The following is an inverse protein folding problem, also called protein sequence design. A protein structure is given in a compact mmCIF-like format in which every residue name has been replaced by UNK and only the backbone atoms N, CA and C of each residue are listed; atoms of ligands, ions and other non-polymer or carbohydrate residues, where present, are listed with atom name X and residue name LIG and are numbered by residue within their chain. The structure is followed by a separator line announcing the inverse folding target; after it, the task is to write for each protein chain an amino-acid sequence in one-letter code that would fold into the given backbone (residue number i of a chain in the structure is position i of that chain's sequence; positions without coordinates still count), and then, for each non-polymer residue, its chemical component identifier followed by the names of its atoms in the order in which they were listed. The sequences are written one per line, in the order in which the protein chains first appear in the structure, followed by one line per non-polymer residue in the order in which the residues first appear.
data_IF_234103321322
#
_entry.id   IF_234103321322
#
_cell.length_a   1.000
_cell.length_b   1.000
_cell.length_c   1.000
_cell.angle_alpha   90.00
_cell.angle_beta   90.00
_cell.angle_gamma   90.00
#
_symmetry.space_group_name_H-M   'P 1'
#
loop_
_entity.id
_entity.type
_entity.pdbx_description
1 polymer ?
#
# COMPACT_ATOMS: atom_id res chain seq x y z
N UNK A 1 -32.13 44.29 -3.70
CA UNK A 1 -30.77 44.11 -4.20
C UNK A 1 -29.81 44.52 -3.49
N UNK A 2 -29.18 43.33 -2.34
CA UNK A 2 -28.66 43.52 -1.88
C UNK A 2 -27.13 42.99 -2.22
N UNK A 3 -25.96 43.90 -2.42
CA UNK A 3 -24.64 43.07 -2.64
C UNK A 3 -23.84 43.25 -1.49
N UNK A 4 -23.64 41.75 -1.14
CA UNK A 4 -22.54 41.50 -0.20
C UNK A 4 -21.24 41.89 -0.75
N UNK A 5 -20.32 42.13 -0.30
CA UNK A 5 -18.51 42.46 0.17
C UNK A 5 -18.20 41.95 0.72
N UNK A 6 -17.38 40.42 0.31
CA UNK A 6 -16.81 39.60 0.71
C UNK A 6 -15.12 40.19 1.03
N UNK A 7 -15.05 40.12 1.96
CA UNK A 7 -13.68 41.12 2.31
C UNK A 7 -12.50 39.54 2.95
N UNK A 8 -11.66 40.00 2.14
CA UNK A 8 -10.56 38.48 2.38
C UNK A 8 -9.58 39.42 3.03
N UNK A 9 -9.07 38.14 4.43
CA UNK A 9 -7.91 38.64 5.41
C UNK A 9 -7.18 37.61 4.86
N UNK A 10 -6.26 38.11 4.85
CA UNK A 10 -4.61 37.54 4.09
C UNK A 10 -4.00 37.46 5.58
N UNK A 11 -3.41 35.99 6.24
CA UNK A 11 -3.08 35.95 7.07
C UNK A 11 -1.82 35.87 6.74
N UNK A 12 -0.72 36.58 6.58
CA UNK A 12 1.15 35.94 6.77
C UNK A 12 1.08 35.65 7.51
N UNK A 13 1.54 34.11 7.23
CA UNK A 13 2.56 33.40 8.28
C UNK A 13 4.19 33.44 8.03
N UNK A 14 5.21 34.31 8.77
CA UNK A 14 6.43 34.42 8.64
C UNK A 14 7.12 32.99 9.69
N UNK A 15 7.72 32.07 8.62
CA UNK A 15 8.39 31.17 9.55
C UNK A 15 10.18 32.01 9.99
N UNK A 16 10.52 31.87 10.81
CA UNK A 16 11.86 31.92 11.17
C UNK A 16 12.65 31.11 11.04
N UNK A 17 13.59 30.95 10.26
CA UNK A 17 14.99 29.62 10.40
C UNK A 17 15.76 30.05 11.39
N UNK A 18 16.07 29.33 12.63
CA UNK A 18 17.27 29.21 12.89
C UNK A 18 17.93 28.40 12.99
N UNK A 19 19.44 29.23 12.47
CA UNK A 19 21.02 28.03 12.10
C UNK A 19 21.34 27.57 13.04
N UNK A 20 21.63 26.50 13.42
CA UNK A 20 22.19 26.14 14.98
C UNK A 20 23.44 25.48 14.73
N UNK A 21 24.90 25.76 14.44
CA UNK A 21 25.83 25.58 14.05
C UNK A 21 26.80 24.10 14.42
N UNK A 22 27.43 23.64 14.15
CA UNK A 22 28.43 23.02 14.18
C UNK A 22 28.91 22.63 15.60
N UNK A 23 29.39 21.31 15.86
CA UNK A 23 30.28 20.41 16.77
C UNK A 23 31.12 19.44 16.13
N UNK A 24 32.15 19.34 15.56
CA UNK A 24 33.24 18.42 15.81
C UNK A 24 33.47 18.23 16.32
N UNK A 25 33.75 16.56 16.42
CA UNK A 25 35.06 15.75 17.10
C UNK A 25 34.85 14.61 16.54
N UNK A 26 35.54 13.30 15.88
CA UNK A 26 37.09 13.24 15.60
C UNK A 26 36.97 12.13 16.63
N UNK A 27 37.37 10.90 15.90
CA UNK A 27 37.67 9.61 16.19
C UNK A 27 37.75 8.72 16.02
N UNK A 28 38.69 8.53 15.03
CA UNK A 28 38.97 6.89 13.95
C UNK A 28 39.32 6.13 14.86
N UNK A 29 39.30 4.34 14.13
CA UNK A 29 39.18 3.32 14.88
C UNK A 29 40.39 2.49 15.25
N UNK A 30 40.72 1.52 15.63
CA UNK A 30 41.46 0.31 15.10
C UNK A 30 40.69 -0.92 14.97
N UNK A 31 41.42 -1.23 13.43
CA UNK A 31 41.41 -2.28 13.31
C UNK A 31 42.21 -3.94 13.55
N UNK A 32 42.00 -5.05 13.06
CA UNK A 32 42.42 -6.57 12.96
C UNK A 32 42.02 -7.41 14.21
N UNK A 33 41.95 -8.58 14.04
CA UNK A 33 42.32 -9.15 12.91
C UNK A 33 41.66 -10.94 13.04
N UNK A 34 41.76 -11.70 12.40
CA UNK A 34 42.24 -13.14 12.21
C UNK A 34 41.15 -13.88 13.53
N UNK A 35 40.29 -14.64 12.63
CA UNK A 35 40.84 -16.43 12.54
C UNK A 35 39.86 -17.55 12.28
N UNK A 36 39.72 -17.88 11.20
CA UNK A 36 38.89 -19.06 10.73
C UNK A 36 38.66 -20.60 11.53
N UNK A 37 37.55 -21.36 11.58
CA UNK A 37 37.82 -22.32 11.87
C UNK A 37 36.28 -23.36 11.74
N UNK A 38 35.76 -23.79 10.81
CA UNK A 38 36.03 -25.17 10.10
C UNK A 38 35.44 -26.13 11.15
N UNK A 39 34.77 -26.83 10.27
CA UNK A 39 34.03 -28.73 11.02
C UNK A 39 32.51 -28.12 10.83
N UNK A 40 32.07 -29.02 10.00
CA UNK A 40 31.13 -30.18 9.48
C UNK A 40 30.50 -31.30 10.63
N UNK A 41 29.70 -32.06 10.31
CA UNK A 41 28.87 -32.96 10.09
C UNK A 41 27.65 -33.41 11.19
N UNK A 42 26.74 -33.34 9.94
CA UNK A 42 26.28 -34.45 10.26
C UNK A 42 24.67 -34.78 10.90
N UNK A 43 23.84 -35.43 10.48
CA UNK A 43 22.94 -36.24 10.53
C UNK A 43 21.70 -35.89 11.38
N UNK A 44 20.60 -36.24 10.58
CA UNK A 44 18.98 -36.37 11.01
C UNK A 44 18.72 -37.99 11.92
N UNK A 45 17.75 -37.71 12.22
CA UNK A 45 16.76 -38.76 11.65
C UNK A 45 15.23 -37.62 11.97
N UNK A 46 14.21 -38.03 11.15
CA UNK A 46 12.91 -37.90 11.55
C UNK A 46 12.17 -38.45 12.79
N UNK A 47 11.31 -37.17 13.40
CA UNK A 47 9.80 -38.28 13.78
C UNK A 47 8.82 -37.44 13.90
N UNK A 48 7.90 -37.82 12.51
CA UNK A 48 6.41 -37.47 12.47
C UNK A 48 5.67 -36.79 13.50
N UNK A 49 4.60 -36.06 13.39
CA UNK A 49 3.45 -35.94 14.38
C UNK A 49 2.67 -35.10 13.97
N UNK A 50 1.56 -34.48 13.45
CA UNK A 50 0.66 -33.96 13.89
C UNK A 50 -0.03 -32.78 13.31
N UNK A 51 -0.58 -32.75 12.51
CA UNK A 51 -1.86 -31.74 12.20
C UNK A 51 -2.28 -30.41 13.28
N UNK A 52 -1.49 -29.57 12.64
CA UNK A 52 -1.47 -28.16 12.88
C UNK A 52 -2.59 -27.28 11.41
N UNK A 53 -3.25 -26.32 11.50
CA UNK A 53 -3.78 -26.03 10.56
C UNK A 53 -2.93 -24.87 9.70
N UNK A 54 -3.51 -25.21 8.26
CA UNK A 54 -2.80 -24.59 7.29
C UNK A 54 -3.10 -23.15 7.34
N UNK A 55 -2.42 -21.83 8.20
CA UNK A 55 -2.29 -20.41 7.56
C UNK A 55 -2.02 -20.85 6.12
N UNK A 56 -2.87 -20.82 5.01
CA UNK A 56 -2.24 -20.66 3.92
C UNK A 56 -1.39 -19.27 3.66
N UNK A 57 -0.15 -19.36 3.44
CA UNK A 57 0.45 -18.81 3.45
C UNK A 57 0.32 -18.28 2.28
N UNK A 58 0.01 -17.22 1.49
CA UNK A 58 0.17 -16.26 0.44
C UNK A 58 1.63 -16.64 0.10
N UNK A 59 1.95 -17.43 -0.61
CA UNK A 59 3.12 -17.38 -1.24
C UNK A 59 3.26 -16.74 -2.34
N UNK A 60 3.78 -15.24 -1.73
CA UNK A 60 3.75 -14.60 -3.16
C UNK A 60 4.92 -14.87 -4.21
N UNK A 61 4.50 -15.93 -5.32
CA UNK A 61 5.24 -16.08 -6.31
C UNK A 61 5.92 -14.89 -6.94
N UNK A 62 7.01 -15.02 -6.96
CA UNK A 62 7.62 -13.55 -7.83
C UNK A 62 7.21 -13.36 -8.52
N UNK A 63 6.12 -13.49 -9.31
CA UNK A 63 5.87 -12.82 -10.98
C UNK A 63 6.51 -11.49 -10.72
N UNK A 64 7.28 -11.58 -12.00
CA UNK A 64 7.93 -10.28 -12.59
C UNK A 64 7.25 -9.10 -12.37
N UNK A 65 7.24 -7.81 -11.61
CA UNK A 65 6.80 -6.71 -11.60
C UNK A 65 6.52 -6.32 -12.84
N UNK A 66 4.91 -6.04 -13.24
CA UNK A 66 4.58 -5.55 -14.64
C UNK A 66 5.20 -4.17 -15.10
N UNK A 67 5.79 -4.41 -16.30
CA UNK A 67 6.57 -3.15 -16.93
C UNK A 67 5.65 -2.89 -18.18
N UNK A 68 4.60 -3.42 -18.54
CA UNK A 68 4.11 -3.11 -19.69
C UNK A 68 2.71 -1.92 -19.01
N UNK A 69 2.66 -0.99 -19.93
CA UNK A 69 1.17 -0.26 -20.04
C UNK A 69 -0.01 -1.04 -19.72
N UNK A 70 -0.36 -1.81 -20.79
CA UNK A 70 -1.76 -2.33 -20.13
C UNK A 70 -1.85 -3.34 -18.83
N UNK A 71 -0.33 -4.29 -18.10
CA UNK A 71 -0.29 -4.62 -17.11
C UNK A 71 -0.89 -3.86 -15.94
N UNK A 72 0.13 -3.12 -16.12
CA UNK A 72 0.19 -2.08 -14.80
C UNK A 72 -1.37 -1.22 -14.79
N UNK A 73 -2.03 -0.86 -15.72
CA UNK A 73 -3.32 -0.35 -15.87
C UNK A 73 -4.47 -1.36 -15.16
N UNK A 74 -3.65 -2.70 -15.78
CA UNK A 74 -4.92 -3.54 -15.12
C UNK A 74 -4.88 -4.19 -13.60
N UNK A 75 -2.95 -4.00 -13.25
CA UNK A 75 -3.16 -3.95 -11.36
C UNK A 75 -3.70 -2.90 -10.80
N UNK A 76 -3.38 -1.68 -11.37
CA UNK A 76 -3.66 -0.57 -10.40
C UNK A 76 -5.12 -0.38 -10.18
N UNK A 77 -6.16 -0.72 -11.59
CA UNK A 77 -7.08 -0.20 -12.02
C UNK A 77 -8.33 -1.37 -10.75
N UNK A 78 -8.14 -2.71 -11.10
CA UNK A 78 -8.30 -3.97 -10.37
C UNK A 78 -7.99 -3.86 -8.68
N UNK A 79 -6.67 -2.87 -8.36
CA UNK A 79 -6.83 -2.27 -6.91
C UNK A 79 -7.38 -1.48 -6.21
N UNK A 80 -7.30 -0.76 -7.01
CA UNK A 80 -8.57 0.65 -6.74
C UNK A 80 -10.00 0.02 -6.80
N UNK A 81 -10.30 -0.61 -7.74
CA UNK A 81 -11.76 -1.19 -7.52
C UNK A 81 -12.05 -2.27 -6.11
N UNK A 82 -10.96 -2.78 -5.81
CA UNK A 82 -10.91 -3.72 -4.38
C UNK A 82 -10.97 -2.55 -3.31
N UNK A 83 -9.44 -1.64 -3.22
CA UNK A 83 -10.03 -1.19 -2.01
C UNK A 83 -10.89 -0.27 -1.74
N UNK A 84 -11.75 0.63 -2.99
CA UNK A 84 -12.83 1.02 -2.23
C UNK A 84 -14.05 -0.16 -2.06
N UNK A 85 -14.25 -1.14 -2.57
CA UNK A 85 -15.24 -1.84 -1.92
C UNK A 85 -15.00 -2.71 -0.89
N UNK A 86 -13.33 -3.41 -0.45
CA UNK A 86 -13.20 -3.48 1.13
C UNK A 86 -13.73 -2.40 1.88
N UNK A 87 -13.19 -1.30 1.84
CA UNK A 87 -13.64 0.01 2.95
C UNK A 87 -15.09 0.46 2.80
N UNK A 88 -15.90 0.24 1.37
CA UNK A 88 -17.57 0.62 1.64
C UNK A 88 -17.62 -0.86 3.02
N UNK A 89 -17.45 -1.81 2.62
CA UNK A 89 -17.93 -2.97 3.59
C UNK A 89 -17.40 -2.74 4.90
N UNK A 90 -15.93 -2.17 4.82
CA UNK A 90 -15.33 -1.72 7.07
C UNK A 90 -16.17 -0.84 7.33
N UNK A 91 -16.30 -0.26 6.40
CA UNK A 91 -17.08 1.32 7.20
C UNK A 91 -18.04 1.20 7.76
N UNK A 92 -19.06 0.00 6.95
CA UNK A 92 -20.21 -0.73 7.32
C UNK A 92 -20.35 -1.38 8.60
N UNK A 93 -19.42 -2.25 8.42
CA UNK A 93 -19.47 -3.57 9.65
C UNK A 93 -18.58 -3.35 10.72
N UNK A 94 -17.20 -2.66 10.45
CA UNK A 94 -16.25 -2.25 11.90
C UNK A 94 -16.96 -1.66 12.87
N UNK A 95 -16.61 -1.50 14.50
CA UNK A 95 -17.15 -0.86 15.54
C UNK A 95 -15.87 -0.27 15.90
N UNK A 96 -14.46 -0.35 15.76
CA UNK A 96 -13.92 -0.10 15.95
C UNK A 96 -13.32 1.89 14.92
N UNK A 97 -13.19 3.12 15.47
CA UNK A 97 -13.69 3.99 14.65
C UNK A 97 -12.16 4.50 14.50
N UNK A 98 -11.00 4.04 14.65
CA UNK A 98 -10.16 4.67 13.11
C UNK A 98 -9.88 3.36 12.50
N UNK A 99 -10.58 2.40 12.34
CA UNK A 99 -10.77 0.88 11.42
C UNK A 99 -11.64 1.95 10.46
N UNK A 100 -12.79 2.41 10.64
CA UNK A 100 -13.64 3.37 9.80
C UNK A 100 -12.81 4.70 9.35
N UNK A 101 -12.60 5.25 10.25
CA UNK A 101 -11.56 6.27 9.72
C UNK A 101 -10.68 6.14 8.41
N UNK A 102 -9.95 5.08 8.51
CA UNK A 102 -8.89 4.31 7.70
C UNK A 102 -9.77 3.87 5.95
N UNK A 103 -10.81 3.42 6.68
CA UNK A 103 -11.51 3.01 5.14
C UNK A 103 -12.15 4.30 5.01
N UNK A 104 -12.35 5.12 5.32
CA UNK A 104 -12.86 6.59 4.65
C UNK A 104 -12.24 6.94 4.07
N UNK A 105 -10.70 6.83 4.83
CA UNK A 105 -9.67 7.59 3.52
C UNK A 105 -9.41 6.70 2.05
N UNK A 106 -9.04 5.51 2.83
CA UNK A 106 -9.28 4.33 1.85
C UNK A 106 -10.58 4.63 0.33
N UNK A 107 -11.70 5.21 0.92
CA UNK A 107 -12.49 5.80 -0.25
C UNK A 107 -12.23 6.89 -1.17
N UNK A 108 -11.76 8.19 -0.21
CA UNK A 108 -11.15 9.16 -0.31
C UNK A 108 -10.00 9.04 -1.50
N UNK A 109 -9.25 8.56 -1.55
CA UNK A 109 -7.74 8.45 -2.27
C UNK A 109 -7.79 7.53 -3.54
N UNK A 110 -8.51 6.12 -3.04
CA UNK A 110 -8.48 5.15 -4.53
C UNK A 110 -9.26 5.97 -5.22
N UNK A 111 -10.79 6.50 -4.99
CA UNK A 111 -11.48 7.32 -6.09
C UNK A 111 -10.85 8.33 -6.68
N UNK A 112 -10.09 8.71 -5.67
CA UNK A 112 -8.89 10.12 -6.49
C UNK A 112 -8.03 9.24 -7.51
N UNK A 113 -7.26 8.53 -7.15
CA UNK A 113 -6.16 7.74 -8.29
C UNK A 113 -6.87 7.28 -9.02
N UNK A 114 -8.58 6.28 -9.10
CA UNK A 114 -8.91 5.90 -10.08
C UNK A 114 -9.02 6.82 -10.99
N UNK A 115 -9.77 8.19 -10.78
CA UNK A 115 -10.36 9.48 -11.86
C UNK A 115 -8.72 9.89 -12.03
N UNK A 116 -7.73 9.87 -11.65
CA UNK A 116 -6.44 10.53 -12.49
C UNK A 116 -6.09 9.39 -13.15
N UNK A 117 -5.99 8.32 -13.15
CA UNK A 117 -6.09 7.13 -14.30
C UNK A 117 -6.72 7.17 -15.44
N UNK A 118 -7.92 7.38 -15.33
CA UNK A 118 -9.33 7.69 -16.31
C UNK A 118 -9.13 8.62 -17.13
N UNK A 119 -8.29 9.98 -16.42
CA UNK A 119 -8.09 11.08 -17.24
C UNK A 119 -6.53 10.97 -17.77
N UNK A 120 -5.79 10.19 -17.44
CA UNK A 120 -4.70 10.21 -18.46
C UNK A 120 -4.60 8.73 -19.49
N UNK A 121 -6.23 8.15 -19.31
CA UNK A 121 -6.34 6.90 -19.94
C UNK A 121 -6.72 7.73 -21.88
N UNK A 122 -7.76 8.82 -20.80
CA UNK A 122 -8.95 9.61 -21.75
C UNK A 122 -8.14 10.86 -22.72
N UNK A 123 -6.74 11.09 -22.11
CA UNK A 123 -5.19 11.69 -23.01
C UNK A 123 -5.16 11.13 -24.13
N UNK A 124 -5.10 9.81 -24.50
CA UNK A 124 -5.21 9.17 -25.36
C UNK A 124 -3.51 8.88 -26.18
N UNK A 125 -2.33 9.53 -24.81
CA UNK A 125 -1.02 8.62 -24.61
C UNK A 125 -0.89 7.66 -24.25
N UNK A 126 -1.58 6.61 -23.55
CA UNK A 126 -1.56 5.60 -22.86
C UNK A 126 -2.31 4.98 -23.96
N UNK A 127 -2.15 3.52 -24.66
CA UNK A 127 -2.67 2.77 -24.79
C UNK A 127 -2.99 1.64 -24.62
N UNK A 128 -3.67 1.40 -23.23
CA UNK A 128 -3.70 0.85 -22.66
C UNK A 128 -5.54 0.56 -22.08
N UNK A 129 -6.53 -0.27 -21.78
CA UNK A 129 -7.97 -0.23 -21.19
C UNK A 129 -7.93 -0.63 -19.67
N UNK A 130 -8.79 -0.45 -18.56
CA UNK A 130 -8.93 -0.55 -17.41
C UNK A 130 -9.66 -1.82 -17.53
N UNK A 131 -9.52 -2.53 -17.22
CA UNK A 131 -10.78 -3.29 -16.99
C UNK A 131 -12.08 -3.09 -16.42
N UNK A 132 -13.07 -3.24 -16.12
CA UNK A 132 -14.51 -3.05 -15.93
C UNK A 132 -14.96 -3.78 -14.22
N UNK A 133 -13.88 -5.07 -14.12
CA UNK A 133 -14.44 -5.71 -12.94
C UNK A 133 -13.16 -6.20 -11.99
N UNK A 134 -13.12 -6.60 -10.76
CA UNK A 134 -11.99 -6.85 -10.59
C UNK A 134 -11.86 -8.84 -10.86
N UNK A 135 -10.48 -8.63 -10.83
CA UNK A 135 -9.82 -10.69 -11.03
C UNK A 135 -10.48 -11.26 -9.70
N UNK A 136 -10.72 -12.67 -9.83
CA UNK A 136 -11.40 -13.39 -9.11
C UNK A 136 -10.36 -13.69 -7.61
N UNK A 137 -9.16 -12.94 -7.86
CA UNK A 137 -8.72 -13.31 -6.19
C UNK A 137 -9.33 -12.59 -5.25
N UNK A 138 -9.21 -11.18 -5.99
CA UNK A 138 -9.74 -9.60 -5.25
C UNK A 138 -11.36 -10.26 -4.69
N UNK A 139 -12.30 -10.62 -5.72
CA UNK A 139 -13.42 -10.40 -6.09
C UNK A 139 -13.40 -12.09 -4.44
N UNK A 140 -12.50 -12.78 -4.05
CA UNK A 140 -12.62 -14.08 -3.45
C UNK A 140 -12.42 -13.19 -1.73
N UNK A 141 -10.82 -12.20 -1.73
CA UNK A 141 -10.74 -11.52 -0.73
C UNK A 141 -12.41 -10.65 -0.09
N UNK A 142 -12.89 -10.07 -1.49
CA UNK A 142 -14.21 -9.40 -0.93
C UNK A 142 -15.04 -10.22 -0.07
N UNK A 143 -15.71 -11.66 -0.30
CA UNK A 143 -15.90 -12.56 -0.14
C UNK A 143 -15.61 -12.95 1.09
N UNK A 144 -14.47 -12.95 1.27
CA UNK A 144 -13.75 -13.05 2.82
C UNK A 144 -14.38 -11.92 3.90
N UNK A 145 -14.74 -10.88 3.32
CA UNK A 145 -15.02 -9.62 3.99
C UNK A 145 -16.41 -9.85 4.67
N UNK A 146 -16.89 -10.26 3.44
CA UNK A 146 -18.75 -10.21 3.29
C UNK A 146 -18.44 -11.63 4.52
N UNK A 147 -17.85 -12.80 4.49
CA UNK A 147 -18.17 -13.93 5.57
C UNK A 147 -17.61 -13.74 6.87
N UNK A 148 -17.01 -12.38 7.17
CA UNK A 148 -16.17 -12.61 8.17
C UNK A 148 -17.14 -12.28 9.86
N UNK A 149 -16.81 -12.96 11.07
CA UNK A 149 -17.82 -12.32 11.95
C UNK A 149 -17.75 -11.39 12.49
N UNK A 150 -17.98 -10.47 13.28
CA UNK A 150 -17.85 -9.67 13.84
C UNK A 150 -16.99 -9.45 14.55
N UNK A 151 -16.10 -10.57 15.25
CA UNK A 151 -14.76 -10.75 16.14
C UNK A 151 -13.50 -10.73 15.25
N UNK A 152 -14.11 -10.89 14.14
CA UNK A 152 -12.88 -11.38 13.21
C UNK A 152 -12.74 -10.54 12.05
N UNK A 153 -13.76 -9.40 12.16
CA UNK A 153 -13.85 -8.69 10.75
C UNK A 153 -12.65 -7.55 10.44
N UNK A 154 -12.54 -6.93 11.95
CA UNK A 154 -11.25 -5.40 11.44
C UNK A 154 -10.04 -6.40 11.35
N UNK A 155 -9.85 -7.17 11.95
CA UNK A 155 -8.43 -8.54 11.76
C UNK A 155 -8.24 -8.70 10.52
N UNK A 156 -9.68 -9.14 9.72
CA UNK A 156 -9.81 -9.64 8.30
C UNK A 156 -9.38 -8.85 7.42
N UNK A 157 -10.03 -7.24 7.75
CA UNK A 157 -10.00 -6.42 6.86
C UNK A 157 -8.49 -5.67 6.64
N UNK A 158 -8.07 -5.40 8.11
CA UNK A 158 -6.83 -4.69 8.03
C UNK A 158 -5.06 -5.73 7.46
N UNK A 159 -5.40 -7.25 7.66
CA UNK A 159 -4.71 -8.06 7.53
C UNK A 159 -4.52 -8.05 5.96
N UNK A 160 -5.72 -8.17 5.21
CA UNK A 160 -5.73 -7.53 3.80
C UNK A 160 -5.14 -6.51 3.31
N UNK A 161 -5.73 -4.95 4.04
CA UNK A 161 -4.99 -4.23 3.39
C UNK A 161 -3.67 -4.09 3.88
N UNK A 162 -2.95 -4.87 4.60
CA UNK A 162 -1.54 -4.48 5.04
C UNK A 162 -0.71 -5.59 3.35
N UNK A 163 -1.43 -6.04 3.09
CA UNK A 163 -1.10 -7.19 1.70
C UNK A 163 -1.22 -6.37 0.70
N UNK A 164 -2.21 -5.98 0.51
CA UNK A 164 -2.55 -5.26 -0.74
C UNK A 164 -2.05 -4.06 -0.82
N UNK A 165 -1.34 -3.70 0.19
CA UNK A 165 -0.75 -2.00 0.13
C UNK A 165 0.82 -2.33 -0.18
N UNK A 166 1.61 -3.63 0.65
CA UNK A 166 2.39 -3.92 0.06
C UNK A 166 2.67 -4.36 -1.50
N UNK A 167 1.58 -4.95 -2.09
CA UNK A 167 1.70 -5.24 -3.21
C UNK A 167 1.92 -4.26 -4.32
N UNK A 168 0.73 -3.41 -3.63
CA UNK A 168 0.52 -1.98 -4.03
C UNK A 168 1.82 -1.04 -4.92
N UNK A 169 2.83 -0.90 -3.75
CA UNK A 169 3.79 -0.48 -3.43
C UNK A 169 5.03 -0.98 -4.41
N UNK A 170 5.25 -2.12 -4.15
CA UNK A 170 6.00 -2.98 -4.95
C UNK A 170 5.89 -2.40 -6.47
N UNK A 171 4.50 -2.46 -6.91
CA UNK A 171 4.10 -2.42 -8.41
C UNK A 171 4.20 -1.37 -8.47
N UNK A 172 3.63 0.15 -7.89
CA UNK A 172 4.47 1.19 -8.47
C UNK A 172 5.40 1.82 -8.49
N UNK A 173 6.13 1.36 -7.05
CA UNK A 173 7.68 1.70 -7.02
C UNK A 173 8.75 1.24 -8.65
N UNK A 174 8.13 -0.13 -8.92
CA UNK A 174 8.79 -0.30 -9.94
C UNK A 174 8.42 0.06 -11.05
N UNK A 175 7.07 0.15 -11.08
CA UNK A 175 6.51 0.41 -12.46
C UNK A 175 6.98 2.16 -13.04
N UNK A 176 7.05 3.36 -11.64
CA UNK A 176 7.57 4.55 -11.63
C UNK A 176 9.11 4.19 -12.32
N UNK A 177 10.30 3.50 -11.75
CA UNK A 177 11.43 2.82 -13.09
C UNK A 177 11.37 2.56 -13.76
N UNK A 178 10.98 1.94 -14.17
CA UNK A 178 11.04 0.49 -15.00
C UNK A 178 10.09 0.89 -16.28
N UNK A 179 8.48 1.20 -15.95
CA UNK A 179 7.20 0.98 -17.30
C UNK A 179 7.76 1.90 -18.13
N UNK A 180 7.19 1.42 -18.94
CA UNK A 180 7.51 1.42 -21.07
C UNK A 180 6.49 3.03 -20.98
N UNK A 181 5.76 3.26 -20.72
CA UNK A 181 4.79 4.30 -21.04
C UNK A 181 5.45 5.89 -19.76
N UNK A 182 6.20 7.18 -20.29
CA UNK A 182 6.30 8.56 -19.56
C UNK A 182 5.37 8.69 -18.60
N UNK A 183 3.79 8.77 -19.27
CA UNK A 183 2.21 9.27 -18.40
C UNK A 183 2.22 8.23 -17.28
N UNK A 184 2.11 7.05 -17.40
CA UNK A 184 1.88 6.06 -16.63
C UNK A 184 2.89 6.34 -15.40
N UNK A 185 4.40 6.35 -15.91
CA UNK A 185 5.03 6.68 -14.72
C UNK A 185 5.51 7.83 -13.63
N UNK A 186 5.02 8.70 -14.52
CA UNK A 186 4.77 10.13 -13.65
C UNK A 186 3.38 9.56 -12.87
N UNK A 187 2.36 9.24 -13.23
CA UNK A 187 0.97 8.61 -12.09
C UNK A 187 1.69 7.75 -11.17
N UNK A 188 2.28 6.72 -11.45
CA UNK A 188 2.47 5.78 -10.70
C UNK A 188 3.70 6.67 -9.59
N UNK A 189 4.69 7.20 -9.84
CA UNK A 189 5.55 8.65 -8.90
C UNK A 189 4.34 9.42 -7.95
N UNK A 190 3.42 9.29 -8.31
CA UNK A 190 2.38 10.31 -7.68
C UNK A 190 1.86 10.21 -6.47
N UNK A 191 1.17 8.71 -7.18
CA UNK A 191 0.42 7.98 -6.23
C UNK A 191 1.50 7.29 -5.30
N UNK A 192 2.33 6.75 -5.61
CA UNK A 192 3.03 6.31 -4.88
C UNK A 192 3.56 6.68 -2.37
N UNK A 193 3.83 7.81 -2.85
CA UNK A 193 3.97 8.12 -1.23
C UNK A 193 2.63 8.24 -0.90
N UNK A 194 0.91 8.23 -0.89
CA UNK A 194 -0.14 7.82 -0.38
C UNK A 194 -0.15 6.35 -0.10
N UNK A 195 -0.02 5.81 -1.36
CA UNK A 195 0.12 3.95 -0.79
C UNK A 195 0.81 3.62 0.04
N UNK A 196 2.46 4.53 0.26
CA UNK A 196 3.19 3.82 0.85
C UNK A 196 2.77 4.91 2.88
N UNK A 197 1.69 5.26 2.81
CA UNK A 197 1.48 6.01 3.91
C UNK A 197 0.03 5.39 4.62
N UNK A 198 -0.44 4.72 3.63
CA UNK A 198 -1.56 3.93 4.00
C UNK A 198 -1.54 2.39 4.77
N UNK A 199 -0.11 2.17 3.77
CA UNK A 199 0.53 0.94 4.33
C UNK A 199 0.93 0.96 5.89
N UNK A 200 1.65 2.16 6.12
CA UNK A 200 2.10 2.73 7.46
C UNK A 200 1.04 2.60 8.12
N UNK A 201 -0.04 3.41 7.80
CA UNK A 201 -1.29 3.23 8.50
C UNK A 201 -1.91 2.09 8.97
N UNK A 202 -2.43 0.92 8.10
CA UNK A 202 -2.63 0.07 8.01
C UNK A 202 -1.80 -1.05 9.16
N UNK A 203 -0.48 -1.56 9.33
CA UNK A 203 0.22 -2.00 9.56
C UNK A 203 0.06 -1.30 11.18
N UNK A 204 0.16 0.05 11.17
CA UNK A 204 -0.28 0.73 12.88
C UNK A 204 -1.42 0.01 13.49
N UNK A 205 -2.29 -0.19 12.54
CA UNK A 205 -3.81 -0.68 12.96
C UNK A 205 -3.79 -1.94 13.24
N UNK A 206 -2.98 -2.91 12.36
CA UNK A 206 -2.73 -4.59 12.75
C UNK A 206 -2.25 -4.68 14.00
N UNK A 207 -1.50 -4.11 14.67
CA UNK A 207 -0.53 -3.91 15.91
C UNK A 207 -1.65 -4.24 16.96
N UNK A 208 -3.07 -3.35 16.73
CA UNK A 208 -3.77 -3.26 17.70
C UNK A 208 -4.96 -4.41 17.40
N UNK A 209 -5.60 -4.42 16.56
CA UNK A 209 -6.55 -5.31 16.17
C UNK A 209 -6.02 -6.85 16.24
N UNK A 210 -7.01 -7.50 17.28
CA UNK A 210 -6.47 -8.71 17.57
C UNK A 210 -7.71 -9.87 17.07
#
# INVERSE_FOLDING_TARGET
MRTYQLTLTTAAVAFVFALGACNKNGGSPPAAADAASNAAVSSSPAVAGAEGAAAAGVGAAATALPASAQDFVTAAATSDMYEIKAARIAGGKSKDAEVKRFAALMIHDHTHSTELLKQLLAGGSVKAVAPTDMDERRKGLIGDLDAATPANFDKTYIDQQVAAHQEAAGLFSNYAKNGDNPGLKHFASTVLPTIQTHLTMAQRIQSRVK
#
